data_IF_757594383288
#
_entry.id   IF_757594383288
#
_cell.length_a   1.000
_cell.length_b   1.000
_cell.length_c   1.000
_cell.angle_alpha   90.00
_cell.angle_beta   90.00
_cell.angle_gamma   90.00
#
_symmetry.space_group_name_H-M   'P 1'
#
loop_
_entity.id
_entity.type
_entity.pdbx_description
1 polymer ?
#
# COMPACT_ATOMS: atom_id res chain seq x y z
N UNK A 1 24.33 14.00 13.77
CA UNK A 1 23.74 14.35 12.14
C UNK A 1 22.87 15.63 12.73
N UNK A 2 22.51 16.77 12.26
CA UNK A 2 22.23 17.89 12.83
C UNK A 2 20.83 17.96 12.08
N UNK A 3 20.05 17.56 11.74
CA UNK A 3 18.83 17.40 11.00
C UNK A 3 17.64 17.32 12.35
N UNK A 4 18.09 17.17 13.34
CA UNK A 4 16.64 17.30 14.06
C UNK A 4 15.53 18.53 13.84
N UNK A 5 15.51 19.43 13.35
CA UNK A 5 14.80 20.13 12.77
C UNK A 5 13.78 19.24 11.32
N UNK A 6 14.82 18.46 10.70
CA UNK A 6 13.66 18.27 9.47
C UNK A 6 12.62 17.03 10.23
N UNK A 7 13.23 16.33 11.40
CA UNK A 7 12.01 15.18 11.90
C UNK A 7 11.40 15.84 12.79
N UNK A 8 11.34 17.25 13.16
CA UNK A 8 10.72 17.98 14.41
C UNK A 8 9.46 18.63 12.87
N UNK A 9 10.15 18.79 11.97
CA UNK A 9 9.16 19.16 10.99
C UNK A 9 8.30 17.61 10.36
N UNK A 10 8.84 16.66 9.91
CA UNK A 10 7.88 15.78 9.56
C UNK A 10 6.99 15.35 11.13
N UNK A 11 7.24 15.58 12.54
CA UNK A 11 6.38 15.44 13.13
C UNK A 11 5.27 16.28 13.47
N UNK A 12 5.68 17.27 13.19
CA UNK A 12 4.77 18.76 13.13
C UNK A 12 3.37 18.57 12.00
N UNK A 13 4.05 18.29 10.39
CA UNK A 13 3.27 17.54 9.61
C UNK A 13 2.29 16.45 9.82
N UNK A 14 3.02 15.90 10.64
CA UNK A 14 2.25 14.12 11.16
C UNK A 14 0.96 14.51 11.87
N UNK A 15 1.50 15.86 13.06
CA UNK A 15 0.47 16.02 13.86
C UNK A 15 -0.78 16.40 13.36
N UNK A 16 -0.37 17.35 12.06
CA UNK A 16 -1.64 18.29 11.20
C UNK A 16 -2.35 17.82 10.34
N UNK A 17 -1.77 16.38 10.07
CA UNK A 17 -2.65 15.20 9.15
C UNK A 17 -3.69 14.61 9.39
N UNK A 18 -3.17 14.14 11.05
CA UNK A 18 -4.21 14.00 11.88
C UNK A 18 -5.75 14.35 12.56
N UNK A 19 -5.42 15.52 12.13
CA UNK A 19 -6.59 16.76 12.33
C UNK A 19 -7.16 17.33 11.07
N UNK A 20 -7.19 16.22 10.14
CA UNK A 20 -7.98 16.12 8.85
C UNK A 20 -9.73 15.27 9.47
N UNK A 21 -10.86 15.46 9.43
CA UNK A 21 -11.94 14.75 9.73
C UNK A 21 -12.01 13.77 8.37
N UNK A 22 -11.62 12.57 7.83
CA UNK A 22 -11.86 11.79 7.29
C UNK A 22 -12.35 10.56 8.01
N UNK A 23 -13.54 9.84 7.38
CA UNK A 23 -14.32 8.88 7.38
C UNK A 23 -13.34 7.41 7.34
N UNK A 24 -12.14 7.85 6.13
CA UNK A 24 -11.35 6.56 6.21
C UNK A 24 -10.07 7.07 7.23
N UNK A 25 -10.29 7.20 8.61
CA UNK A 25 -9.40 7.63 9.33
C UNK A 25 -9.00 6.65 10.48
N UNK A 26 -9.44 5.63 10.17
CA UNK A 26 -8.65 4.11 10.99
C UNK A 26 -7.61 3.71 10.06
N UNK A 27 -7.83 4.29 8.88
CA UNK A 27 -6.73 4.04 8.00
C UNK A 27 -5.53 5.00 7.47
N UNK A 28 -5.96 6.33 7.89
CA UNK A 28 -5.04 7.03 8.08
C UNK A 28 -4.34 7.63 9.14
N UNK A 29 -4.91 7.08 10.48
CA UNK A 29 -4.03 6.93 11.19
C UNK A 29 -2.54 6.24 11.60
N UNK A 30 -2.42 5.35 10.07
CA UNK A 30 -1.82 5.14 10.41
C UNK A 30 -0.36 6.04 8.85
N UNK A 31 -0.75 6.90 8.57
CA UNK A 31 0.10 7.87 7.78
C UNK A 31 1.21 9.03 8.27
N UNK A 32 0.94 9.42 9.80
CA UNK A 32 2.00 9.47 10.21
C UNK A 32 3.17 8.79 10.70
N UNK A 33 2.77 7.49 10.98
CA UNK A 33 4.26 6.93 11.08
C UNK A 33 4.70 6.34 10.14
N UNK A 34 3.89 7.10 8.81
CA UNK A 34 4.61 6.43 7.68
C UNK A 34 6.10 6.88 7.24
N UNK A 35 6.19 8.61 8.60
CA UNK A 35 7.04 9.16 7.82
C UNK A 35 8.12 9.04 8.64
N UNK A 36 7.63 7.87 9.58
CA UNK A 36 9.09 7.41 10.53
C UNK A 36 9.77 6.22 9.56
N UNK A 37 9.44 5.53 8.72
CA UNK A 37 9.41 4.48 8.04
C UNK A 37 10.89 4.50 7.25
N UNK A 38 10.99 5.82 6.58
CA UNK A 38 12.35 6.36 5.49
C UNK A 38 13.36 6.59 7.01
N UNK A 39 13.49 7.30 7.34
CA UNK A 39 14.37 8.00 8.33
C UNK A 39 14.86 6.63 9.39
N UNK A 40 13.89 5.80 9.88
CA UNK A 40 14.44 4.53 10.58
C UNK A 40 14.87 3.71 9.55
N UNK A 41 14.93 3.49 7.91
CA UNK A 41 15.65 2.60 7.29
C UNK A 41 16.81 3.36 6.95
N UNK A 42 17.14 4.96 6.86
CA UNK A 42 18.81 5.39 6.60
C UNK A 42 19.15 4.91 8.18
N UNK A 43 18.99 5.62 9.30
CA UNK A 43 19.58 5.37 10.21
C UNK A 43 20.12 3.99 10.40
N UNK A 44 18.67 2.90 9.88
CA UNK A 44 20.02 1.33 10.14
C UNK A 44 20.69 1.31 9.31
N UNK A 45 20.57 1.34 8.16
CA UNK A 45 21.34 1.18 7.04
C UNK A 45 22.82 2.07 7.17
N UNK A 46 23.12 3.17 8.11
CA UNK A 46 24.67 2.94 8.56
C UNK A 46 24.69 2.89 9.83
N UNK A 47 23.84 1.58 10.37
CA UNK A 47 23.93 0.67 11.81
C UNK A 47 24.14 1.91 12.90
N UNK A 48 23.43 3.39 12.98
CA UNK A 48 23.10 4.37 14.11
C UNK A 48 21.69 3.67 14.95
N UNK A 49 21.76 2.40 15.63
CA UNK A 49 20.36 1.71 15.65
C UNK A 49 20.42 2.47 17.33
N UNK A 50 21.03 3.63 17.76
CA UNK A 50 20.55 4.56 19.04
C UNK A 50 19.38 5.31 18.40
N UNK A 51 19.85 5.84 17.24
CA UNK A 51 18.95 6.95 16.38
C UNK A 51 17.84 6.37 16.02
N UNK A 52 17.59 5.05 14.97
CA UNK A 52 17.15 4.52 14.82
C UNK A 52 15.67 3.93 15.76
N UNK A 53 16.16 3.55 17.12
CA UNK A 53 15.71 3.25 17.99
C UNK A 53 14.75 3.98 18.77
N UNK A 54 15.27 5.52 18.65
CA UNK A 54 14.89 7.10 19.38
C UNK A 54 13.59 7.19 18.43
N UNK A 55 14.08 6.96 17.33
CA UNK A 55 12.63 7.45 16.44
C UNK A 55 11.14 6.34 16.74
N UNK A 56 11.71 5.14 16.70
CA UNK A 56 10.73 4.30 16.52
C UNK A 56 9.65 4.53 18.24
N UNK A 57 10.53 5.08 19.04
CA UNK A 57 10.07 5.13 20.72
C UNK A 57 9.30 6.69 20.83
N UNK A 58 9.80 7.42 19.68
CA UNK A 58 9.30 8.98 19.14
C UNK A 58 7.90 9.09 18.39
N UNK A 59 7.82 7.38 17.80
CA UNK A 59 6.45 7.09 16.72
C UNK A 59 5.13 7.24 17.96
N UNK A 60 4.96 6.46 19.27
CA UNK A 60 3.98 6.75 19.61
C UNK A 60 3.75 8.20 20.20
N UNK A 61 5.19 8.47 20.92
CA UNK A 61 4.37 10.07 21.10
C UNK A 61 3.83 11.02 20.51
N UNK A 62 4.28 10.60 19.07
CA UNK A 62 3.41 11.89 18.13
C UNK A 62 2.40 11.18 17.88
N UNK A 63 1.87 10.06 18.26
CA UNK A 63 0.52 9.01 18.40
C UNK A 63 -0.32 9.37 19.27
N UNK A 64 0.01 9.52 20.22
CA UNK A 64 -0.76 10.19 21.62
C UNK A 64 -1.00 11.61 21.35
N UNK A 65 0.13 12.57 21.17
CA UNK A 65 0.30 13.91 21.02
C UNK A 65 -1.37 14.34 19.59
N UNK A 66 -1.13 13.34 18.75
CA UNK A 66 -2.19 13.43 17.99
C UNK A 66 -3.67 12.75 18.15
N UNK A 67 -4.21 11.79 18.83
CA UNK A 67 -4.73 11.37 19.99
C UNK A 67 -5.50 12.48 20.51
N UNK A 68 -4.42 13.22 21.39
CA UNK A 68 -5.11 14.63 22.36
C UNK A 68 -5.69 15.49 21.72
N UNK A 69 -4.65 16.05 20.44
CA UNK A 69 -5.61 17.40 19.42
C UNK A 69 -7.06 16.78 18.79
N UNK A 70 -6.48 15.67 18.67
CA UNK A 70 -8.33 14.95 17.94
C UNK A 70 -9.37 15.19 19.01
N UNK A 71 -9.07 14.64 20.39
CA UNK A 71 -9.72 14.64 21.52
C UNK A 71 -10.35 16.14 22.26
N UNK A 72 -9.03 17.05 22.09
CA UNK A 72 -9.19 18.52 22.05
C UNK A 72 -9.90 19.08 20.99
N UNK A 73 -9.89 18.84 19.90
CA UNK A 73 -10.91 19.48 18.82
C UNK A 73 -12.48 19.10 18.78
N UNK A 74 -12.92 17.85 19.82
CA UNK A 74 -14.07 17.12 19.74
C UNK A 74 -15.11 18.59 20.47
N UNK A 75 -14.57 18.96 21.10
CA UNK A 75 -15.74 20.05 21.97
C UNK A 75 -16.73 20.99 21.19
N UNK A 76 -17.97 20.73 20.94
CA UNK A 76 -18.50 22.06 20.80
C UNK A 76 -19.60 21.70 19.35
N UNK A 77 -19.76 20.63 18.81
CA UNK A 77 -20.40 20.49 17.36
C UNK A 77 -21.97 19.95 18.65
N UNK A 78 -23.07 20.90 18.71
CA UNK A 78 -23.94 21.42 19.86
C UNK A 78 -25.11 20.19 19.34
N UNK A 79 -25.06 18.85 18.81
CA UNK A 79 -26.06 17.87 18.64
C UNK A 79 -25.80 16.95 19.77
N UNK A 80 -26.89 17.08 20.04
CA UNK A 80 -27.45 16.28 21.22
C UNK A 80 -27.22 14.72 20.98
N UNK A 81 -26.92 14.16 20.00
CA UNK A 81 -26.37 12.86 19.82
C UNK A 81 -24.85 12.63 19.83
N UNK A 82 -24.02 13.53 19.66
CA UNK A 82 -22.71 13.37 20.13
C UNK A 82 -22.58 12.13 20.86
N UNK A 83 -21.99 11.16 20.27
CA UNK A 83 -21.39 9.90 21.16
C UNK A 83 -20.22 9.96 22.31
N UNK A 84 -20.95 10.03 23.08
CA UNK A 84 -19.79 10.18 24.20
C UNK A 84 -19.29 8.60 24.86
N UNK A 85 -17.69 9.32 24.12
CA UNK A 85 -16.72 8.16 24.08
C UNK A 85 -16.19 8.29 25.79
N UNK A 86 -16.65 6.73 26.34
CA UNK A 86 -15.43 6.59 27.90
C UNK A 86 -14.15 6.91 27.97
N UNK A 87 -13.98 7.17 29.15
CA UNK A 87 -12.64 7.20 29.02
C UNK A 87 -11.70 6.19 28.95
N UNK A 88 -12.16 4.91 28.99
CA UNK A 88 -11.89 3.84 28.76
C UNK A 88 -11.60 3.16 27.21
N UNK A 89 -12.65 3.88 26.72
CA UNK A 89 -12.23 4.02 25.13
C UNK A 89 -11.49 4.83 24.32
N UNK A 90 -11.53 5.98 24.99
CA UNK A 90 -10.27 6.80 24.53
C UNK A 90 -8.77 6.28 24.87
N UNK A 91 -9.09 5.58 25.93
CA UNK A 91 -7.13 5.10 26.50
C UNK A 91 -6.91 3.53 25.40
N UNK A 92 -8.23 3.19 25.42
CA UNK A 92 -7.95 1.60 24.14
C UNK A 92 -8.07 2.47 22.63
N UNK A 93 -8.40 3.13 22.37
CA UNK A 93 -7.85 3.73 20.99
C UNK A 93 -6.34 4.36 21.05
N UNK A 94 -5.97 4.99 22.22
CA UNK A 94 -4.87 5.50 22.44
C UNK A 94 -3.75 4.38 21.82
N UNK A 95 -3.63 3.52 23.26
CA UNK A 95 -2.93 2.42 23.50
C UNK A 95 -2.58 1.75 21.74
N UNK A 96 -3.63 1.24 21.06
CA UNK A 96 -3.98 0.63 20.05
C UNK A 96 -3.09 1.42 18.76
N UNK A 97 -3.48 2.85 18.60
CA UNK A 97 -2.74 3.49 17.72
C UNK A 97 -1.40 4.08 17.89
N UNK A 98 -1.23 4.00 19.31
CA UNK A 98 0.71 4.00 19.48
C UNK A 98 1.21 2.57 19.48
N UNK A 99 0.45 1.76 19.52
CA UNK A 99 1.28 0.50 18.91
C UNK A 99 1.32 0.06 17.44
N UNK A 100 0.35 0.46 16.74
CA UNK A 100 0.67 0.66 15.55
C UNK A 100 1.62 1.38 15.23
N UNK A 101 1.61 2.94 15.34
CA UNK A 101 2.62 3.59 15.28
C UNK A 101 4.29 3.27 15.41
N UNK A 102 4.53 2.58 16.60
CA UNK A 102 5.68 1.40 16.49
C UNK A 102 5.99 0.76 15.62
N UNK A 103 5.29 -0.12 15.52
CA UNK A 103 5.03 -0.99 14.57
C UNK A 103 5.39 -0.62 12.94
N UNK A 104 4.76 0.57 12.16
CA UNK A 104 5.18 1.04 11.08
C UNK A 104 6.09 1.63 11.23
N UNK A 105 6.51 2.34 12.08
CA UNK A 105 7.88 2.96 12.11
C UNK A 105 9.52 1.88 12.14
N UNK A 106 9.20 0.99 12.91
CA UNK A 106 9.64 -0.47 13.22
C UNK A 106 9.94 -0.96 11.69
N UNK A 107 9.14 -0.80 10.59
CA UNK A 107 9.25 -1.21 9.25
C UNK A 107 9.95 -0.93 8.31
N UNK A 108 10.76 0.37 8.75
CA UNK A 108 12.11 0.80 8.29
C UNK A 108 13.76 0.05 8.68
N UNK A 109 13.34 -1.01 9.67
CA UNK A 109 14.51 -1.56 9.91
C UNK A 109 14.95 -3.01 8.91
N UNK A 110 14.09 -3.69 8.74
CA UNK A 110 14.42 -4.45 7.07
C UNK A 110 14.58 -3.54 6.16
N UNK A 111 14.07 -2.62 5.69
CA UNK A 111 14.25 -1.77 4.62
C UNK A 111 16.15 -1.48 4.59
N UNK A 112 16.49 -0.77 5.81
CA UNK A 112 17.68 -0.40 6.01
C UNK A 112 18.39 -1.47 6.30
N UNK A 113 18.40 -2.53 7.16
CA UNK A 113 19.04 -4.14 6.96
C UNK A 113 19.24 -4.41 5.72
N UNK A 114 18.68 -4.46 5.00
CA UNK A 114 18.54 -5.14 3.33
C UNK A 114 19.32 -4.50 2.61
N UNK A 115 19.34 -2.80 2.63
CA UNK A 115 20.49 -2.17 1.89
C UNK A 115 21.49 -1.81 2.16
N UNK A 116 21.77 -1.72 3.87
CA UNK A 116 22.96 -1.49 4.00
C UNK A 116 24.30 -3.22 4.10
N UNK A 117 22.90 -4.29 3.76
CA UNK A 117 23.66 -5.41 3.26
C UNK A 117 23.90 -5.37 1.33
N UNK A 118 23.40 -4.60 0.97
CA UNK A 118 24.02 -4.81 -0.48
C UNK A 118 22.54 -5.37 -1.39
N UNK A 119 21.15 -5.96 -0.60
CA UNK A 119 20.25 -6.65 -1.10
C UNK A 119 20.00 -6.15 -2.44
N UNK A 120 19.60 -7.04 -3.25
CA UNK A 120 18.63 -6.62 -4.59
C UNK A 120 17.40 -5.57 -4.00
N UNK A 121 16.70 -4.34 -4.85
CA UNK A 121 15.74 -3.78 -4.48
C UNK A 121 14.70 -5.02 -4.51
N UNK A 122 14.15 -6.17 -5.30
CA UNK A 122 12.95 -7.14 -4.75
C UNK A 122 13.09 -7.38 -3.65
N UNK A 123 14.82 -7.90 -2.83
CA UNK A 123 14.65 -8.60 -2.09
C UNK A 123 14.77 -7.99 -0.67
N UNK A 124 14.97 -6.83 -0.66
CA UNK A 124 14.88 -5.71 0.15
C UNK A 124 12.62 -5.93 0.99
N UNK A 125 12.47 -5.76 -0.64
CA UNK A 125 10.67 -4.98 -0.74
C UNK A 125 9.92 -6.47 -0.14
N UNK A 126 10.71 -7.66 -0.81
CA UNK A 126 9.74 -9.29 -0.29
C UNK A 126 10.08 -9.09 1.58
N UNK A 127 11.15 -9.07 1.67
CA UNK A 127 11.79 -8.86 3.31
C UNK A 127 10.75 -7.99 4.52
N UNK A 128 10.78 -6.29 3.48
CA UNK A 128 9.96 -5.63 4.42
C UNK A 128 8.33 -6.02 4.48
N UNK A 129 7.82 -5.87 2.77
CA UNK A 129 6.62 -6.54 3.03
C UNK A 129 6.24 -8.04 3.80
N UNK A 130 7.14 -9.05 3.69
CA UNK A 130 6.58 -10.35 4.53
C UNK A 130 6.62 -9.82 6.34
N UNK A 131 7.38 -8.72 6.71
CA UNK A 131 7.31 -8.17 8.22
C UNK A 131 6.22 -7.77 7.90
N UNK A 132 6.01 -6.29 7.22
CA UNK A 132 4.70 -5.61 7.62
C UNK A 132 2.71 -6.40 7.40
N UNK A 133 3.13 -7.60 6.67
CA UNK A 133 1.98 -8.18 6.45
C UNK A 133 2.16 -9.30 7.80
N UNK A 134 3.11 -9.87 8.32
CA UNK A 134 3.23 -10.85 9.69
C UNK A 134 2.55 -9.90 10.56
N UNK A 135 3.01 -8.77 11.04
CA UNK A 135 2.66 -8.14 11.95
C UNK A 135 1.10 -7.74 11.38
N UNK A 136 0.73 -6.71 10.75
CA UNK A 136 -0.62 -6.86 10.44
C UNK A 136 -1.47 -7.75 10.54
N UNK A 137 -1.02 -8.80 9.77
CA UNK A 137 -1.71 -10.31 9.63
C UNK A 137 -2.46 -10.49 11.02
N UNK A 138 -1.13 -10.27 11.92
CA UNK A 138 -1.50 -10.67 13.35
C UNK A 138 -2.56 -9.70 14.06
N UNK A 139 -2.14 -8.53 13.91
CA UNK A 139 -3.16 -7.58 14.20
C UNK A 139 -4.62 -7.57 14.14
N UNK A 140 -4.60 -7.70 12.08
CA UNK A 140 -6.21 -8.29 11.82
C UNK A 140 -6.54 -9.37 12.43
N UNK A 141 -6.19 -10.11 12.67
CA UNK A 141 -6.71 -11.76 13.02
C UNK A 141 -6.99 -11.39 14.72
N UNK A 142 -6.01 -10.56 15.48
CA UNK A 142 -6.33 -10.68 16.59
C UNK A 142 -7.86 -9.43 16.97
N UNK A 143 -8.02 -8.75 15.92
CA UNK A 143 -9.52 -7.65 15.84
C UNK A 143 -10.54 -8.21 14.82
N UNK A 144 -10.39 -9.01 14.32
CA UNK A 144 -10.83 -9.58 13.35
C UNK A 144 -12.58 -9.27 13.51
N UNK A 145 -13.24 -9.30 14.03
CA UNK A 145 -14.89 -9.26 15.05
C UNK A 145 -14.92 -7.58 14.42
N UNK A 146 -13.61 -6.61 15.44
CA UNK A 146 -14.02 -4.79 15.51
C UNK A 146 -13.88 -4.64 13.76
N UNK A 147 -13.16 -5.37 13.48
CA UNK A 147 -12.84 -4.90 11.76
C UNK A 147 -13.86 -5.00 10.85
N UNK A 148 -14.45 -6.50 11.23
CA UNK A 148 -15.82 -6.86 10.97
C UNK A 148 -17.06 -5.82 10.68
N UNK A 149 -17.10 -5.48 11.93
CA UNK A 149 -17.77 -4.55 12.54
C UNK A 149 -17.92 -3.21 11.69
N UNK A 150 -16.82 -2.57 11.79
CA UNK A 150 -16.57 -1.83 10.90
C UNK A 150 -16.47 -1.68 9.38
N UNK A 151 -16.33 -2.87 8.97
CA UNK A 151 -17.09 -2.90 7.03
C UNK A 151 -18.22 -3.09 7.31
N UNK A 152 -18.87 -3.86 7.97
CA UNK A 152 -20.30 -3.83 8.12
C UNK A 152 -20.76 -2.35 8.30
N UNK A 153 -20.81 -1.83 9.15
CA UNK A 153 -21.41 -0.29 9.15
C UNK A 153 -20.96 0.51 7.86
N UNK A 154 -19.61 0.04 7.47
CA UNK A 154 -19.48 1.27 6.08
C UNK A 154 -20.51 0.85 5.08
N UNK A 155 -20.62 -0.49 4.83
CA UNK A 155 -21.56 -1.00 3.53
C UNK A 155 -22.95 -0.40 4.02
N UNK A 156 -23.48 -0.44 5.24
CA UNK A 156 -24.74 -0.35 5.66
C UNK A 156 -25.04 1.14 5.26
N UNK A 157 -23.59 1.81 5.45
CA UNK A 157 -23.67 3.86 5.05
C UNK A 157 -23.95 3.90 3.52
N UNK A 158 -23.11 3.10 2.40
CA UNK A 158 -23.14 3.01 1.55
C UNK A 158 -24.59 2.65 0.63
N UNK A 159 -25.09 1.70 1.80
CA UNK A 159 -26.61 1.28 1.32
C UNK A 159 -27.63 2.40 1.43
N UNK A 160 -27.80 3.15 2.32
CA UNK A 160 -28.49 4.11 2.81
C UNK A 160 -27.76 5.47 1.86
N UNK A 161 -26.86 5.45 1.66
CA UNK A 161 -26.66 6.61 0.44
C UNK A 161 -27.16 6.06 -0.96
N UNK A 162 -27.03 5.06 -1.45
CA UNK A 162 -27.64 4.79 -2.32
C UNK A 162 -29.07 4.56 -2.47
N UNK A 163 -29.77 4.22 -1.45
CA UNK A 163 -31.20 4.44 -1.12
C UNK A 163 -31.51 6.10 -1.83
N UNK A 164 -30.86 6.77 -0.84
CA UNK A 164 -31.09 8.26 -0.63
C UNK A 164 -30.70 8.97 -1.87
N UNK A 165 -30.06 8.58 -2.70
CA UNK A 165 -29.88 9.22 -3.72
C UNK A 165 -30.73 8.39 -5.12
N UNK A 166 -31.40 7.33 -4.83
CA UNK A 166 -32.15 6.72 -6.07
C UNK A 166 -33.15 7.25 -6.61
N UNK A 167 -33.95 8.56 -5.90
CA UNK A 167 -34.89 9.26 -7.07
C UNK A 167 -34.24 9.73 -7.81
N UNK A 168 -32.61 10.52 -7.97
CA UNK A 168 -32.18 10.97 -9.13
C UNK A 168 -31.49 10.05 -10.26
N UNK A 169 -31.29 8.78 -9.72
CA UNK A 169 -30.29 7.81 -10.53
C UNK A 169 -31.69 6.81 -11.24
N UNK A 170 -30.85 6.65 -12.47
CA UNK A 170 -31.56 5.23 -12.97
C UNK A 170 -31.70 4.02 -11.86
N UNK A 171 -32.85 3.33 -11.65
CA UNK A 171 -32.74 2.34 -10.91
C UNK A 171 -32.04 1.17 -11.04
N UNK A 172 -32.06 0.84 -12.34
CA UNK A 172 -31.35 -0.51 -12.80
C UNK A 172 -29.69 -0.37 -12.34
N UNK A 173 -28.96 1.16 -12.54
CA UNK A 173 -28.34 1.72 -12.12
C UNK A 173 -27.77 0.92 -10.68
N UNK A 174 -29.12 1.85 -9.76
CA UNK A 174 -29.33 1.45 -8.15
C UNK A 174 -29.00 -0.30 -7.63
N UNK A 175 -29.64 -0.77 -8.61
CA UNK A 175 -29.42 -2.11 -8.24
C UNK A 175 -28.58 -2.50 -8.00
N UNK A 176 -28.04 -2.56 -9.39
CA UNK A 176 -26.85 -3.33 -9.50
C UNK A 176 -25.68 -2.82 -8.90
N UNK A 177 -25.99 -1.57 -8.66
CA UNK A 177 -24.72 -1.58 -7.19
C UNK A 177 -25.04 -1.74 -6.07
N UNK A 178 -26.28 -1.77 -5.39
CA UNK A 178 -26.62 -2.05 -4.40
C UNK A 178 -26.70 -4.01 -4.40
N UNK A 179 -26.43 -4.79 -5.52
CA UNK A 179 -26.20 -6.09 -5.19
C UNK A 179 -24.24 -5.92 -5.06
N UNK A 180 -23.93 -5.41 -6.16
CA UNK A 180 -22.86 -5.69 -6.08
C UNK A 180 -22.06 -5.12 -4.21
N UNK A 181 -22.05 -3.93 -3.97
CA UNK A 181 -22.08 -4.01 -2.93
C UNK A 181 -22.69 -5.04 -1.80
N UNK A 182 -23.47 -5.99 -1.75
CA UNK A 182 -24.16 -7.08 -0.70
C UNK A 182 -23.41 -8.20 -1.02
N UNK A 183 -23.20 -8.01 -2.14
CA UNK A 183 -21.86 -9.29 -2.87
C UNK A 183 -20.82 -9.60 -1.62
N UNK A 184 -20.09 -8.05 -1.76
CA UNK A 184 -18.89 -7.40 -1.19
C UNK A 184 -18.89 -7.93 0.00
N UNK A 185 -20.13 -7.27 0.71
CA UNK A 185 -20.05 -7.27 1.97
C UNK A 185 -20.29 -9.09 2.96
N UNK A 186 -21.16 -10.14 2.11
CA UNK A 186 -21.16 -11.27 1.77
C UNK A 186 -20.24 -12.02 1.96
N UNK A 187 -19.09 -11.74 0.88
CA UNK A 187 -17.83 -12.31 0.53
C UNK A 187 -16.53 -11.33 1.26
N UNK A 188 -16.43 -10.35 1.65
CA UNK A 188 -15.72 -9.37 2.15
C UNK A 188 -14.54 -10.27 2.87
N UNK A 189 -14.74 -11.52 3.78
CA UNK A 189 -13.51 -11.98 4.36
C UNK A 189 -12.46 -12.94 3.46
N UNK A 190 -12.90 -13.04 1.49
CA UNK A 190 -12.28 -13.72 0.64
C UNK A 190 -11.54 -12.44 -0.15
N UNK A 191 -11.14 -11.52 0.62
CA UNK A 191 -10.61 -10.31 -0.37
C UNK A 191 -9.82 -9.65 0.57
N UNK A 192 -10.22 -8.82 1.84
CA UNK A 192 -9.39 -8.11 2.75
C UNK A 192 -8.31 -8.14 2.85
N UNK A 193 -7.55 -9.76 3.37
CA UNK A 193 -6.39 -10.03 3.59
C UNK A 193 -5.19 -9.61 2.55
N UNK A 194 -6.01 -10.12 1.28
CA UNK A 194 -4.96 -9.94 0.29
C UNK A 194 -5.07 -8.32 -0.15
N UNK A 195 -6.14 -7.91 -0.30
CA UNK A 195 -6.22 -5.88 -0.44
C UNK A 195 -5.55 -5.58 0.28
N UNK A 196 -5.18 -5.96 1.74
CA UNK A 196 -4.56 -5.37 2.65
C UNK A 196 -2.82 -5.77 2.56
N UNK A 197 -2.60 -7.01 1.80
CA UNK A 197 -1.38 -7.00 1.43
C UNK A 197 -1.11 -6.14 0.72
N UNK A 198 -1.88 -6.10 -0.44
CA UNK A 198 -1.68 -5.28 -1.72
C UNK A 198 -0.90 -3.85 -1.47
N UNK A 199 -2.05 -3.56 -0.72
CA UNK A 199 -1.40 -2.28 -0.10
C UNK A 199 -0.10 -2.09 0.54
N UNK A 200 -0.05 -2.85 1.56
CA UNK A 200 1.29 -2.72 2.25
C UNK A 200 2.46 -3.07 1.25
N UNK A 201 2.28 -4.42 0.43
CA UNK A 201 3.23 -4.19 -0.76
C UNK A 201 3.52 -3.14 -1.28
N UNK A 202 2.96 -2.09 -1.57
CA UNK A 202 2.83 -1.18 -2.74
C UNK A 202 3.56 -0.01 -2.04
N UNK A 203 3.11 -0.07 -0.75
CA UNK A 203 3.77 1.50 0.12
C UNK A 203 5.54 0.47 0.73
N UNK A 204 5.41 0.12 0.58
CA UNK A 204 7.12 -0.95 0.67
C UNK A 204 7.61 -0.56 -0.20
N UNK A 205 7.25 -0.74 -1.94
CA UNK A 205 7.40 -0.31 -2.89
C UNK A 205 7.95 1.49 -2.64
N UNK A 206 6.50 1.74 -2.51
CA UNK A 206 7.53 3.29 -2.48
C UNK A 206 8.69 3.30 -1.33
N UNK A 207 8.50 2.90 -0.11
CA UNK A 207 9.55 3.56 1.01
C UNK A 207 10.89 3.34 0.50
N UNK A 208 10.72 2.06 0.15
CA UNK A 208 12.01 1.28 -0.39
C UNK A 208 12.73 2.40 -1.42
N UNK A 209 11.89 2.51 -2.12
CA UNK A 209 12.45 3.60 -3.64
C UNK A 209 12.89 5.17 -2.81
N UNK A 210 11.69 5.36 -2.00
CA UNK A 210 12.26 6.79 -1.70
C UNK A 210 13.39 6.51 -0.62
N UNK A 211 13.44 5.52 0.14
CA UNK A 211 14.44 5.24 0.99
C UNK A 211 16.02 5.64 -0.36
N UNK A 212 16.03 4.54 -1.51
CA UNK A 212 17.10 4.83 -2.16
C UNK A 212 17.59 5.83 -2.38
N UNK A 213 16.16 6.86 -3.32
CA UNK A 213 16.76 8.28 -3.87
C UNK A 213 16.80 9.02 -2.38
N UNK A 214 16.90 9.54 -1.17
CA UNK A 214 17.53 9.69 0.08
C UNK A 214 18.89 9.59 0.47
N UNK A 215 19.45 7.86 0.16
CA UNK A 215 20.34 7.68 0.32
C UNK A 215 21.64 7.98 -1.19
N UNK A 216 21.52 8.01 -2.02
CA UNK A 216 22.25 8.54 -3.53
C UNK A 216 22.01 10.01 -3.09
N UNK A 217 20.98 11.11 -3.30
CA UNK A 217 21.21 12.21 -2.88
C UNK A 217 21.58 12.89 -2.00
N UNK A 218 21.28 12.48 -0.60
CA UNK A 218 21.91 13.16 0.41
C UNK A 218 22.73 12.22 0.61
N UNK A 219 23.48 11.45 0.41
CA UNK A 219 24.63 10.59 1.47
C UNK A 219 25.50 10.54 0.30
N UNK A 220 25.54 10.35 -0.86
CA UNK A 220 26.06 9.69 -1.99
C UNK A 220 26.59 8.12 -2.13
N UNK A 221 25.66 7.26 -1.22
CA UNK A 221 25.20 5.86 -0.83
C UNK A 221 24.70 5.37 -2.03
N UNK A 222 25.11 4.20 -2.88
CA UNK A 222 24.33 3.52 -3.90
C UNK A 222 23.12 3.27 -3.39
N UNK A 223 22.64 2.51 -2.09
CA UNK A 223 21.16 2.26 -1.87
C UNK A 223 21.10 0.77 -2.04
N UNK A 224 19.91 0.48 -2.12
CA UNK A 224 19.77 -1.24 -2.70
C UNK A 224 20.07 -1.37 -4.43
N UNK A 225 20.51 -2.76 -4.28
CA UNK A 225 21.02 -3.04 -6.14
C UNK A 225 19.66 -3.01 -6.82
N UNK A 226 19.74 -1.96 -7.57
CA UNK A 226 18.42 -1.99 -9.00
C UNK A 226 17.89 -0.75 -8.57
N UNK A 227 16.39 -0.71 -9.09
CA UNK A 227 15.50 0.21 -8.66
C UNK A 227 14.22 -0.90 -8.90
N UNK A 228 12.93 0.19 -8.68
CA UNK A 228 11.65 -0.25 -8.98
C UNK A 228 10.93 -0.90 -10.03
N UNK A 229 11.83 0.13 -11.13
CA UNK A 229 11.50 -0.48 -12.57
C UNK A 229 12.14 -2.02 -12.86
N UNK A 230 13.51 -2.01 -12.14
CA UNK A 230 14.43 -3.62 -12.57
C UNK A 230 13.42 -4.82 -11.50
N UNK A 231 12.31 -4.46 -10.59
CA UNK A 231 11.60 -5.25 -9.80
C UNK A 231 11.46 -6.42 -11.23
N UNK A 232 11.57 -7.42 -11.24
CA UNK A 232 11.25 -8.76 -11.30
C UNK A 232 10.33 -10.04 -10.19
N UNK A 233 9.17 -10.47 -10.08
CA UNK A 233 8.59 -11.16 -9.18
C UNK A 233 9.93 -12.77 -9.83
N UNK A 234 9.83 -13.32 -8.63
CA UNK A 234 10.27 -14.91 -9.44
C UNK A 234 9.11 -16.15 -10.00
N UNK A 235 10.04 -16.42 -10.90
CA UNK A 235 9.37 -17.58 -11.97
C UNK A 235 8.34 -18.36 -11.48
N UNK A 236 9.18 -18.95 -9.91
CA UNK A 236 8.03 -20.08 -9.57
C UNK A 236 6.50 -19.72 -8.71
N UNK A 237 6.50 -18.23 -8.80
CA UNK A 237 5.13 -17.32 -8.51
C UNK A 237 3.94 -17.62 -9.71
N UNK A 238 4.87 -18.12 -10.85
CA UNK A 238 3.72 -18.35 -12.07
C UNK A 238 3.00 -19.98 -11.77
N UNK A 239 4.05 -20.81 -11.15
CA UNK A 239 3.04 -22.15 -10.52
C UNK A 239 2.04 -21.83 -9.59
N UNK A 240 2.32 -20.78 -8.22
CA UNK A 240 1.32 -20.39 -7.51
C UNK A 240 -0.02 -20.24 -8.27
N UNK A 241 0.26 -19.05 -9.26
CA UNK A 241 -0.86 -18.39 -9.87
C UNK A 241 -1.44 -20.02 -10.22
N UNK A 242 -0.99 -20.80 -11.42
CA UNK A 242 -1.99 -21.83 -11.75
C UNK A 242 -2.44 -22.83 -10.73
N UNK A 243 -1.95 -22.97 -9.58
CA UNK A 243 -2.31 -23.75 -8.55
C UNK A 243 -3.68 -22.82 -7.96
N UNK A 244 -3.76 -21.69 -8.29
CA UNK A 244 -4.38 -20.89 -7.05
C UNK A 244 -5.73 -20.98 -8.33
N UNK A 245 -6.01 -20.81 -9.52
CA UNK A 245 -6.36 -21.25 -10.77
C UNK A 245 -7.09 -22.90 -10.32
N UNK A 246 -6.31 -23.39 -10.41
CA UNK A 246 -6.99 -24.79 -9.70
C UNK A 246 -8.15 -24.88 -8.83
N UNK A 247 -7.34 -24.23 -7.92
CA UNK A 247 -8.52 -24.12 -6.30
C UNK A 247 -9.40 -23.65 -6.47
N UNK A 248 -9.38 -22.27 -7.28
CA UNK A 248 -10.88 -21.58 -7.85
C UNK A 248 -11.46 -22.27 -8.48
N UNK A 249 -11.27 -23.32 -9.18
CA UNK A 249 -12.18 -24.13 -10.08
C UNK A 249 -13.17 -25.47 -9.00
N UNK A 250 -11.89 -25.23 -8.44
CA UNK A 250 -12.54 -26.55 -7.02
C UNK A 250 -13.66 -25.66 -5.91
N UNK A 251 -12.92 -24.60 -5.65
CA UNK A 251 -14.06 -23.63 -4.59
C UNK A 251 -15.31 -23.33 -5.25
N UNK A 252 -15.53 -23.00 -6.93
CA UNK A 252 -16.76 -22.52 -7.58
C UNK A 252 -17.51 -23.85 -7.93
N UNK A 253 -16.88 -25.15 -7.25
CA UNK A 253 -18.00 -26.45 -7.74
C UNK A 253 -18.09 -26.97 -6.56
N UNK A 254 -17.35 -27.35 -5.56
CA UNK A 254 -17.67 -27.61 -3.89
C UNK A 254 -18.07 -26.76 -3.16
N UNK A 255 -17.49 -25.65 -2.89
CA UNK A 255 -17.94 -24.58 -2.33
C UNK A 255 -17.35 -24.81 -0.54
N UNK A 256 -16.43 -23.26 -0.15
CA UNK A 256 -15.79 -24.29 0.86
C UNK A 256 -15.66 -22.27 1.83
N UNK A 257 -15.64 -22.33 2.85
CA UNK A 257 -15.39 -21.02 3.81
C UNK A 257 -13.69 -20.37 3.54
N UNK A 258 -13.25 -21.86 4.17
CA UNK A 258 -11.73 -22.08 4.13
C UNK A 258 -11.19 -22.27 3.10
N UNK A 259 -11.56 -23.10 1.75
CA UNK A 259 -10.92 -22.66 0.72
C UNK A 259 -11.06 -21.80 -0.14
N UNK A 260 -12.39 -20.81 0.12
CA UNK A 260 -12.59 -19.61 -0.66
C UNK A 260 -11.92 -18.61 -0.35
N UNK A 261 -11.72 -18.36 1.19
CA UNK A 261 -10.34 -17.58 2.11
C UNK A 261 -9.39 -17.77 1.60
N UNK A 262 -8.69 -18.60 1.67
CA UNK A 262 -7.24 -18.95 0.68
C UNK A 262 -7.28 -18.18 -0.37
N UNK A 263 -7.81 -19.07 -1.43
CA UNK A 263 -7.90 -18.96 -2.80
C UNK A 263 -8.27 -17.35 -3.23
N UNK A 264 -9.41 -17.16 -2.97
CA UNK A 264 -9.42 -15.26 -3.19
C UNK A 264 -8.26 -14.29 -2.77
N UNK A 265 -7.88 -14.65 -1.64
CA UNK A 265 -7.12 -13.94 -0.90
C UNK A 265 -5.66 -13.90 -1.84
N UNK A 266 -4.81 -15.20 -2.13
CA UNK A 266 -3.77 -15.22 -2.84
C UNK A 266 -4.09 -14.52 -4.10
N UNK A 267 -5.32 -14.94 -5.10
CA UNK A 267 -5.29 -14.35 -6.28
C UNK A 267 -4.92 -12.77 -6.01
N UNK A 268 -6.02 -12.16 -5.00
CA UNK A 268 -5.59 -10.51 -5.30
C UNK A 268 -3.77 -10.62 -4.52
N UNK A 269 -3.59 -11.06 -3.77
CA UNK A 269 -2.27 -10.93 -3.05
C UNK A 269 -1.63 -11.49 -4.38
N UNK A 270 -1.24 -12.16 -5.49
CA UNK A 270 -0.68 -12.46 -7.15
C UNK A 270 -1.03 -11.48 -7.53
N UNK A 271 -2.21 -11.25 -7.79
CA UNK A 271 -2.55 -9.94 -8.76
C UNK A 271 -2.39 -8.42 -8.61
N UNK A 272 -1.91 -8.31 -7.30
CA UNK A 272 -1.09 -7.21 -6.70
C UNK A 272 0.33 -7.59 -7.21
N UNK A 273 1.04 -8.13 -7.17
CA UNK A 273 2.41 -8.48 -7.59
C UNK A 273 2.75 -8.44 -8.95
N UNK A 274 1.99 -8.97 -9.59
CA UNK A 274 1.95 -8.73 -11.37
C UNK A 274 1.67 -7.01 -11.66
N UNK A 275 0.62 -6.99 -10.80
CA UNK A 275 0.74 -5.42 -11.25
C UNK A 275 1.27 -4.38 -10.65
N UNK A 276 2.11 -4.50 -9.79
CA UNK A 276 3.57 -3.94 -9.72
C UNK A 276 4.68 -4.45 -10.63
N UNK A 277 4.76 -5.32 -10.91
CA UNK A 277 5.49 -5.83 -12.26
C UNK A 277 5.26 -5.07 -13.78
N UNK A 278 3.85 -5.36 -13.69
CA UNK A 278 3.08 -4.37 -14.87
C UNK A 278 3.49 -2.75 -14.31
N UNK A 279 3.91 -2.24 -13.42
CA UNK A 279 4.11 -0.54 -13.38
C UNK A 279 5.72 -0.79 -13.50
N UNK A 280 6.13 -2.05 -13.07
CA UNK A 280 7.81 -1.32 -13.50
C UNK A 280 8.29 -1.53 -15.10
N UNK A 281 7.62 -2.55 -15.47
CA UNK A 281 7.64 -2.44 -16.53
C UNK A 281 6.88 -0.79 -17.61
N UNK A 282 6.40 -0.34 -17.16
CA UNK A 282 5.68 0.32 -17.81
C UNK A 282 6.41 1.98 -17.35
N UNK A 283 6.63 2.20 -16.21
CA UNK A 283 7.91 3.23 -16.03
C UNK A 283 9.57 2.70 -16.57
N UNK A 284 9.83 1.31 -17.03
CA UNK A 284 10.84 1.09 -17.48
C UNK A 284 10.50 1.71 -18.98
N UNK A 285 9.64 0.99 -19.63
CA UNK A 285 9.20 2.03 -20.96
C UNK A 285 9.05 3.14 -21.40
N UNK A 286 8.62 3.86 -19.97
CA UNK A 286 8.56 5.52 -20.15
C UNK A 286 10.14 6.08 -19.66
N UNK A 287 11.17 5.71 -19.56
CA UNK A 287 12.38 5.77 -19.27
C UNK A 287 13.19 5.69 -20.32
N UNK A 288 12.75 4.75 -21.14
CA UNK A 288 13.49 4.28 -22.72
C UNK A 288 12.82 4.77 -23.88
N UNK A 289 12.01 5.32 -23.85
CA UNK A 289 10.86 5.96 -24.82
C UNK A 289 11.19 7.67 -24.35
N UNK A 290 11.28 8.04 -22.83
CA UNK A 290 11.65 9.49 -22.86
C UNK A 290 10.18 10.37 -23.10
N UNK A 291 8.67 9.82 -23.03
CA UNK A 291 7.99 10.68 -23.52
C UNK A 291 7.62 11.90 -22.77
N UNK A 292 7.08 12.81 -23.94
CA UNK A 292 6.95 14.49 -22.67
C UNK A 292 5.87 13.96 -21.49
N UNK A 293 6.26 14.85 -20.94
CA UNK A 293 5.29 14.88 -19.76
C UNK A 293 3.93 14.84 -20.22
N UNK A 294 3.87 16.02 -20.57
CA UNK A 294 2.11 15.44 -21.26
C UNK A 294 2.00 14.34 -21.76
N UNK A 295 2.49 13.60 -22.24
CA UNK A 295 2.11 12.45 -22.83
C UNK A 295 1.84 11.20 -21.76
N UNK A 296 2.56 11.37 -20.91
CA UNK A 296 2.46 10.89 -19.48
C UNK A 296 1.50 11.16 -18.75
N UNK A 297 1.01 12.28 -18.56
CA UNK A 297 -0.16 12.74 -17.90
C UNK A 297 -1.15 12.05 -18.64
N UNK A 298 -1.80 12.24 -19.93
CA UNK A 298 -3.08 12.00 -21.03
C UNK A 298 -3.13 10.40 -20.84
N UNK A 299 -1.93 9.76 -20.64
CA UNK A 299 -1.77 7.95 -20.37
C UNK A 299 -2.26 7.23 -19.14
N UNK A 300 -1.67 8.53 -18.07
CA UNK A 300 -2.28 8.07 -16.77
C UNK A 300 -3.13 8.05 -16.43
N UNK A 301 -4.29 9.71 -17.45
CA UNK A 301 -5.93 9.45 -17.10
C UNK A 301 -6.33 8.71 -17.77
N UNK A 302 -5.93 8.49 -18.74
CA UNK A 302 -7.23 7.69 -20.00
C UNK A 302 -7.06 6.47 -19.40
N UNK A 303 -6.10 5.78 -18.73
CA UNK A 303 -5.77 4.38 -17.90
C UNK A 303 -6.80 4.87 -16.73
N UNK A 304 -6.42 5.29 -15.71
CA UNK A 304 -7.85 5.72 -15.25
C UNK A 304 -8.99 5.60 -15.11
N UNK A 305 -9.67 6.68 -15.94
CA UNK A 305 -11.08 6.62 -16.28
C UNK A 305 -11.43 5.51 -17.24
N UNK A 306 -10.32 4.77 -18.08
CA UNK A 306 -10.76 3.45 -18.63
C UNK A 306 -11.30 2.58 -17.63
N UNK A 307 -10.66 2.38 -16.51
CA UNK A 307 -10.57 1.20 -15.99
C UNK A 307 -9.55 0.07 -16.29
N UNK A 308 -8.19 0.77 -17.02
CA UNK A 308 -7.05 -0.51 -17.44
C UNK A 308 -6.07 -0.94 -16.60
N UNK A 309 -6.35 -0.41 -15.16
CA UNK A 309 -5.40 -1.15 -14.22
C UNK A 309 -5.56 -2.23 -14.07
N UNK A 310 -6.64 -3.24 -14.80
CA UNK A 310 -6.62 -4.70 -14.54
C UNK A 310 -5.49 -5.31 -15.26
N UNK A 311 -5.27 -4.46 -17.00
CA UNK A 311 -4.15 -4.52 -17.58
C UNK A 311 -3.07 -5.25 -17.32
N UNK A 312 -2.47 -3.92 -16.43
CA UNK A 312 -1.00 -4.05 -15.45
C UNK A 312 -1.12 -5.11 -15.05
N UNK A 313 -1.72 -5.93 -14.30
CA UNK A 313 -1.54 -7.23 -14.02
C UNK A 313 -1.34 -8.41 -15.02
N UNK A 314 -2.25 -8.44 -15.90
CA UNK A 314 -1.69 -9.25 -17.53
C UNK A 314 -0.54 -8.46 -17.75
N UNK A 315 0.04 -7.74 -18.19
CA UNK A 315 1.45 -7.71 -18.60
C UNK A 315 2.40 -7.83 -17.41
N UNK A 316 1.67 -8.20 -16.65
CA UNK A 316 3.17 -8.42 -15.17
C UNK A 316 3.12 -9.39 -15.59
N UNK A 317 2.02 -10.50 -15.80
CA UNK A 317 2.21 -12.00 -15.77
C UNK A 317 3.02 -12.19 -17.00
N UNK A 318 2.52 -11.66 -17.90
CA UNK A 318 3.31 -12.42 -19.44
C UNK A 318 4.56 -11.59 -19.50
N UNK A 319 5.16 -10.64 -18.54
CA UNK A 319 6.60 -10.61 -18.98
C UNK A 319 6.90 -11.60 -18.84
N UNK A 320 7.00 -12.55 -17.55
CA UNK A 320 8.05 -13.72 -17.15
C UNK A 320 7.83 -14.63 -18.22
N UNK A 321 7.18 -14.48 -19.53
CA UNK A 321 7.52 -15.16 -20.45
C UNK A 321 7.92 -14.59 -21.96
N UNK A 322 7.48 -13.32 -22.32
CA UNK A 322 7.79 -12.69 -23.30
C UNK A 322 9.07 -11.74 -23.47
N UNK A 323 9.38 -11.69 -22.13
CA UNK A 323 10.78 -10.78 -21.86
C UNK A 323 10.46 -9.77 -22.68
N UNK A 324 9.51 -8.66 -22.32
CA UNK A 324 8.99 -7.46 -22.55
C UNK A 324 10.68 -6.07 -22.59
N UNK A 325 11.19 -6.45 -21.33
CA UNK A 325 12.13 -5.94 -21.45
C UNK A 325 13.44 -6.09 -22.48
N UNK A 326 13.56 -6.87 -22.89
CA UNK A 326 14.77 -6.77 -24.01
C UNK A 326 14.07 -6.42 -25.10
N UNK A 327 12.85 -6.92 -25.42
CA UNK A 327 12.07 -6.15 -26.37
C UNK A 327 12.38 -4.46 -26.52
N UNK A 328 11.78 -3.54 -25.85
CA UNK A 328 11.90 -2.29 -25.34
C UNK A 328 13.57 -2.04 -25.57
N UNK A 329 14.73 -2.86 -25.38
CA UNK A 329 15.62 -2.16 -25.54
C UNK A 329 16.28 -2.48 -26.60
N UNK A 330 15.80 -3.38 -27.52
CA UNK A 330 16.22 -3.44 -29.04
C UNK A 330 15.51 -1.84 -29.61
N UNK A 331 14.06 -1.90 -29.50
CA UNK A 331 13.80 -0.75 -29.85
C UNK A 331 14.46 0.31 -29.70
N UNK A 332 14.62 0.71 -28.28
CA UNK A 332 15.29 1.86 -28.01
C UNK A 332 16.61 1.80 -28.79
N UNK A 333 17.48 0.75 -28.90
CA UNK A 333 18.41 0.62 -29.69
C UNK A 333 18.43 1.32 -31.32
N UNK A 334 17.31 0.66 -31.67
CA UNK A 334 17.27 0.71 -33.34
C UNK A 334 16.21 2.61 -33.53
N UNK A 335 15.55 2.91 -32.12
CA UNK A 335 15.48 4.83 -32.36
C UNK A 335 16.60 5.54 -32.36
N UNK A 336 17.32 4.83 -31.56
CA UNK A 336 18.97 5.35 -31.40
C UNK A 336 19.90 5.45 -32.91
N UNK A 337 19.51 4.29 -33.12
CA UNK A 337 20.60 4.68 -34.67
C UNK A 337 20.02 5.28 -35.54
N UNK A 338 18.42 4.83 -35.42
CA UNK A 338 17.82 6.25 -36.67
C UNK A 338 17.87 7.44 -36.42
N UNK A 339 18.14 7.98 -35.09
CA UNK A 339 18.79 9.40 -35.06
C UNK A 339 19.96 9.89 -35.09
N UNK A 340 21.14 8.47 -34.94
CA UNK A 340 22.29 8.64 -35.28
C UNK A 340 22.92 9.42 -36.79
N UNK A 341 21.71 8.52 -37.78
CA UNK A 341 21.94 8.74 -39.34
C UNK A 341 22.95 7.44 -39.24
N UNK A 342 23.22 6.49 -38.71
CA UNK A 342 24.40 5.36 -39.04
C UNK A 342 23.17 4.59 -39.61
N UNK A 343 22.58 4.26 -40.91
CA UNK A 343 22.13 3.63 -42.19
C UNK A 343 22.79 2.88 -42.82
#
# INVERSE_FOLDING_TARGET
>A
MPYPGLWTLLFAVTALFNLLPNPLSVLTVSCPALLYVVPVAVYTHFREWRRAAGLIAGAPLAALAGCGLLIAAMPGRGDANSVQLSTAQIAGMVAMTSANAVVVAALGLPIGVGTGRGWSYGRVVAAAAAAVTAVVGTYLALCWDAFNRIIDSMIALFVEQLNTNAANLDREIVDRQLESIRWFGQNKFAFVVGVEFAVYLALTCAFVSITAIVLRRRFADPGPVGAFRDMHPPDWLVWVGIVTALAWFVDREYGGFELRFVTWNVAVGLSSIYFLNGCAIFLYGLQVLAPSLFLIAMLVVVFLMSGLYPALSFIGLFDTWANFRMRMDRLAEAIRNAQSGES
#
